data_IF_742734506154
#
_entry.id   IF_742734506154
#
_cell.length_a   1.000
_cell.length_b   1.000
_cell.length_c   1.000
_cell.angle_alpha   90.00
_cell.angle_beta   90.00
_cell.angle_gamma   90.00
#
_symmetry.space_group_name_H-M   'P 1'
#
loop_
_entity.id
_entity.type
_entity.pdbx_description
1 polymer ?
#
# COMPACT_ATOMS: atom_id res chain seq x y z
N UNK A 1 9.92 -7.12 -10.94
CA UNK A 1 11.22 -7.82 -9.73
C UNK A 1 12.51 -6.88 -9.80
N UNK A 2 13.23 -7.00 -11.50
CA UNK A 2 14.57 -7.02 -11.37
C UNK A 2 14.68 -5.14 -11.06
N UNK A 3 13.72 -4.24 -10.93
CA UNK A 3 13.78 -2.95 -10.93
C UNK A 3 14.02 -2.46 -9.74
N UNK A 4 13.28 -3.03 -9.20
CA UNK A 4 12.88 -2.48 -7.41
C UNK A 4 13.83 -3.21 -6.81
N UNK A 5 14.33 -4.31 -7.27
CA UNK A 5 15.70 -5.12 -6.26
C UNK A 5 16.30 -3.74 -6.63
N UNK A 6 17.31 -3.81 -7.84
CA UNK A 6 18.14 -3.06 -8.25
C UNK A 6 18.09 -1.54 -7.35
N UNK A 7 17.02 -1.16 -7.38
CA UNK A 7 16.92 0.55 -7.18
C UNK A 7 17.06 0.04 -4.95
N UNK A 8 16.72 -0.84 -4.59
CA UNK A 8 16.88 -0.96 -3.19
C UNK A 8 18.36 -1.26 -2.92
N UNK A 9 18.73 -2.41 -3.89
CA UNK A 9 20.35 -2.15 -3.06
C UNK A 9 21.41 -1.08 -3.54
N UNK A 10 20.86 -0.05 -4.40
CA UNK A 10 21.59 1.42 -4.66
C UNK A 10 21.35 2.39 -3.44
N UNK A 11 19.82 2.02 -2.90
CA UNK A 11 19.45 3.07 -1.68
C UNK A 11 20.76 2.06 -0.50
N UNK A 12 20.66 0.71 -0.35
CA UNK A 12 21.97 0.24 0.49
C UNK A 12 23.06 0.40 0.54
N UNK A 13 23.28 0.53 -0.63
CA UNK A 13 25.02 1.14 -1.18
C UNK A 13 25.15 2.32 -0.67
N UNK A 14 24.04 3.05 -0.74
CA UNK A 14 24.46 4.79 -0.51
C UNK A 14 24.34 4.89 1.31
N UNK A 15 24.07 3.95 1.79
CA UNK A 15 24.18 4.44 3.42
C UNK A 15 25.88 3.66 3.70
N UNK A 16 26.84 3.33 2.83
CA UNK A 16 27.90 2.69 3.09
C UNK A 16 28.62 3.55 2.47
N UNK A 17 28.13 4.39 1.06
CA UNK A 17 29.15 5.44 0.47
C UNK A 17 28.59 5.88 0.00
N UNK A 18 28.90 7.47 0.03
CA UNK A 18 28.83 8.22 -0.55
C UNK A 18 29.12 8.75 -2.20
N UNK A 19 27.24 8.76 -2.77
CA UNK A 19 27.15 8.64 -3.99
C UNK A 19 26.07 10.21 -4.50
N UNK A 20 27.12 11.09 -4.95
CA UNK A 20 26.84 12.28 -5.17
C UNK A 20 25.51 12.26 -6.63
N UNK A 21 25.44 11.62 -7.32
CA UNK A 21 24.28 11.97 -8.71
C UNK A 21 22.74 11.33 -8.16
N UNK A 22 22.66 10.99 -7.31
CA UNK A 22 20.78 10.72 -6.57
C UNK A 22 20.51 11.22 -5.32
N UNK A 23 19.52 12.06 -5.20
CA UNK A 23 19.13 12.18 -3.43
C UNK A 23 18.39 10.73 -3.27
N UNK A 24 19.06 10.75 -1.60
CA UNK A 24 18.26 9.96 -1.02
C UNK A 24 16.66 9.55 -0.87
N UNK A 25 16.17 10.26 -0.48
CA UNK A 25 14.89 10.28 -0.46
C UNK A 25 14.02 10.35 -1.82
N UNK A 26 14.87 10.84 -3.00
CA UNK A 26 13.99 10.40 -4.13
C UNK A 26 14.12 9.45 -4.78
N UNK A 27 15.07 8.44 -4.31
CA UNK A 27 15.46 7.30 -4.92
C UNK A 27 14.36 6.54 -4.14
N UNK A 28 13.73 6.94 -2.45
CA UNK A 28 13.10 6.19 -1.74
C UNK A 28 11.41 6.19 -2.25
N UNK A 29 10.95 7.63 -2.35
CA UNK A 29 10.00 7.58 -3.04
C UNK A 29 9.63 6.95 -4.21
N UNK A 30 10.67 7.06 -5.33
CA UNK A 30 10.48 6.14 -6.36
C UNK A 30 10.14 4.64 -6.53
N UNK A 31 11.23 3.83 -5.57
CA UNK A 31 10.75 3.24 -5.08
C UNK A 31 9.73 2.51 -4.35
N UNK A 32 9.45 3.06 -3.20
CA UNK A 32 8.28 2.81 -2.69
C UNK A 32 6.57 2.94 -3.70
N UNK A 33 6.87 4.02 -4.25
CA UNK A 33 5.36 4.11 -5.29
C UNK A 33 5.72 2.73 -6.29
N UNK A 34 6.91 2.61 -7.01
CA UNK A 34 6.71 1.49 -7.93
C UNK A 34 7.03 0.20 -7.19
N UNK A 35 7.13 0.60 -6.04
CA UNK A 35 6.56 -1.70 -5.44
C UNK A 35 5.50 -1.60 -4.96
N UNK A 36 4.96 -0.59 -4.61
CA UNK A 36 3.27 -0.72 -4.77
C UNK A 36 1.95 -0.99 -5.20
N UNK A 37 2.75 0.44 -6.35
CA UNK A 37 1.66 0.33 -7.56
C UNK A 37 2.20 -0.54 -9.09
N UNK A 38 3.32 -0.11 -9.53
CA UNK A 38 3.80 -0.74 -10.31
C UNK A 38 4.20 -2.35 -10.37
N UNK A 39 4.55 -3.06 -9.09
CA UNK A 39 4.66 -4.61 -8.94
C UNK A 39 3.63 -4.99 -8.62
N UNK A 40 2.89 -4.95 -6.79
CA UNK A 40 2.13 -5.63 -6.30
C UNK A 40 1.55 -5.58 -6.27
N UNK A 41 0.51 -4.42 -6.39
CA UNK A 41 -0.63 -4.32 -7.36
C UNK A 41 -1.04 -3.97 -8.44
N UNK A 42 0.01 -4.31 -9.29
CA UNK A 42 -0.02 -4.07 -11.27
C UNK A 42 -0.20 -6.13 -10.59
N UNK A 43 0.51 -6.97 -10.03
CA UNK A 43 0.24 -7.96 -10.25
C UNK A 43 -1.41 -8.61 -9.72
N UNK A 44 -1.55 -8.20 -8.88
CA UNK A 44 -2.76 -8.64 -8.24
C UNK A 44 -4.27 -8.07 -8.81
N UNK A 45 -3.65 -6.91 -9.76
CA UNK A 45 -4.69 -6.91 -10.41
C UNK A 45 -4.67 -7.22 -11.46
N UNK A 46 -3.61 -7.91 -12.02
CA UNK A 46 -3.37 -8.52 -13.21
C UNK A 46 -4.22 -10.48 -13.04
N UNK A 47 -4.02 -10.88 -11.65
CA UNK A 47 -4.29 -12.19 -11.30
C UNK A 47 -5.74 -12.24 -10.88
N UNK A 48 -6.20 -10.82 -10.45
CA UNK A 48 -8.04 -10.80 -10.33
C UNK A 48 -8.47 -10.53 -11.76
N UNK A 49 -7.80 -9.84 -12.49
CA UNK A 49 -8.62 -9.69 -14.02
C UNK A 49 -8.73 -11.07 -14.58
N UNK A 50 -7.53 -12.06 -14.44
CA UNK A 50 -7.43 -12.98 -14.81
C UNK A 50 -8.19 -14.64 -13.88
N UNK A 51 -8.72 -14.19 -12.99
CA UNK A 51 -10.09 -14.76 -12.49
C UNK A 51 -11.48 -14.38 -12.92
N UNK A 52 -11.54 -13.21 -13.29
CA UNK A 52 -13.20 -12.90 -14.20
C UNK A 52 -12.74 -13.34 -15.43
N UNK A 53 -11.76 -13.69 -16.10
CA UNK A 53 -11.72 -14.21 -17.54
C UNK A 53 -11.59 -15.55 -17.77
N UNK A 54 -11.58 -16.42 -16.63
CA UNK A 54 -11.58 -17.50 -16.16
C UNK A 54 -13.06 -18.01 -16.16
N UNK A 55 -14.07 -17.13 -15.82
CA UNK A 55 -15.51 -16.80 -15.17
C UNK A 55 -16.09 -16.41 -16.37
N UNK A 56 -15.66 -16.03 -17.91
CA UNK A 56 -16.19 -16.03 -18.88
C UNK A 56 -16.79 -14.54 -19.55
N UNK A 57 -16.20 -13.85 -18.16
CA UNK A 57 -16.21 -12.25 -17.78
C UNK A 57 -14.92 -11.92 -18.42
N UNK A 58 -15.71 -11.49 -19.65
CA UNK A 58 -14.27 -10.14 -20.28
C UNK A 58 -14.36 -8.59 -19.85
N UNK A 59 -13.54 -8.35 -20.07
CA UNK A 59 -13.28 -6.72 -20.39
C UNK A 59 -12.23 -6.00 -20.04
N UNK A 60 -12.69 -4.84 -21.31
CA UNK A 60 -11.02 -4.39 -21.85
C UNK A 60 -11.21 -3.28 -21.72
N UNK A 61 -12.04 -2.59 -20.82
CA UNK A 61 -11.91 -1.67 -19.82
C UNK A 61 -10.84 -1.35 -18.58
N UNK A 62 -11.07 -2.99 -17.87
CA UNK A 62 -10.03 -3.70 -16.62
C UNK A 62 -8.71 -4.00 -17.17
N UNK A 63 -8.93 -4.43 -18.71
CA UNK A 63 -7.49 -4.47 -19.00
C UNK A 63 -6.77 -3.03 -19.71
N UNK A 64 -7.24 -1.84 -19.79
CA UNK A 64 -7.06 -0.97 -20.40
C UNK A 64 -6.66 -0.05 -18.84
N UNK A 65 -7.38 -0.41 -17.77
CA UNK A 65 -7.19 0.36 -16.53
C UNK A 65 -5.74 -0.65 -15.94
N UNK A 66 -5.49 -1.50 -16.19
CA UNK A 66 -3.71 -2.56 -16.09
C UNK A 66 -2.77 -1.84 -16.56
N UNK A 67 -2.92 -1.41 -17.62
CA UNK A 67 -2.34 -1.14 -18.84
C UNK A 67 -1.47 0.68 -18.28
N UNK A 68 -2.64 1.52 -18.03
CA UNK A 68 -2.37 2.87 -17.24
C UNK A 68 -2.17 2.58 -16.08
N UNK A 69 -2.40 1.59 -15.43
CA UNK A 69 -1.60 1.77 -14.28
C UNK A 69 -0.41 1.39 -14.20
N UNK A 70 0.03 0.49 -15.04
CA UNK A 70 1.90 0.34 -14.93
C UNK A 70 2.35 1.79 -15.82
N UNK A 71 2.25 2.15 -16.74
CA UNK A 71 2.46 3.52 -17.28
C UNK A 71 2.56 4.82 -16.58
N UNK A 72 1.26 5.26 -15.34
CA UNK A 72 1.24 5.57 -13.93
C UNK A 72 2.54 5.77 -13.37
N UNK A 73 3.00 3.80 -13.07
CA UNK A 73 3.87 3.76 -12.05
C UNK A 73 5.12 3.92 -12.74
N UNK A 74 5.23 3.87 -14.03
CA UNK A 74 6.81 3.90 -14.42
C UNK A 74 7.07 5.19 -14.71
N UNK A 75 5.80 6.12 -15.00
CA UNK A 75 6.02 7.78 -15.06
C UNK A 75 6.43 8.02 -13.30
N UNK A 76 5.37 7.49 -12.39
CA UNK A 76 6.21 7.88 -10.57
C UNK A 76 7.65 7.35 -10.73
N UNK A 77 8.04 6.13 -11.08
CA UNK A 77 9.48 5.96 -11.10
C UNK A 77 10.45 6.97 -11.58
N UNK A 78 10.06 7.53 -13.05
CA UNK A 78 11.18 8.44 -13.79
C UNK A 78 11.17 9.50 -13.17
N UNK A 79 9.99 10.06 -12.73
CA UNK A 79 10.22 11.33 -12.18
C UNK A 79 9.97 11.51 -10.51
N UNK A 80 10.17 10.86 -9.58
CA UNK A 80 10.42 10.57 -8.55
C UNK A 80 12.10 10.44 -8.60
N UNK A 81 12.65 10.07 -9.45
CA UNK A 81 14.25 9.88 -9.72
C UNK A 81 14.71 10.85 -9.60
N UNK A 82 13.81 12.40 -11.10
CA UNK A 82 14.50 13.03 -11.84
C UNK A 82 13.97 14.05 -10.51
N UNK A 83 13.22 14.37 -10.39
CA UNK A 83 12.74 15.96 -9.84
C UNK A 83 12.15 15.92 -8.19
N UNK A 84 12.37 14.43 -7.75
CA UNK A 84 11.97 14.06 -6.24
C UNK A 84 10.13 14.67 -6.18
N UNK A 85 9.91 15.53 -5.04
CA UNK A 85 8.12 15.71 -5.04
C UNK A 85 7.82 17.15 -5.99
N UNK A 86 8.26 17.01 -6.95
CA UNK A 86 7.45 18.07 -8.08
C UNK A 86 6.27 17.70 -8.87
N UNK A 87 5.78 18.33 -9.73
CA UNK A 87 4.87 18.63 -10.12
C UNK A 87 4.21 17.48 -10.74
N UNK A 88 5.58 17.35 -11.14
CA UNK A 88 4.78 15.71 -12.93
C UNK A 88 5.10 14.57 -12.07
N UNK A 89 5.81 14.33 -10.50
CA UNK A 89 5.69 13.21 -9.69
C UNK A 89 4.22 12.95 -8.80
N UNK A 90 3.54 14.17 -8.50
CA UNK A 90 2.75 14.42 -7.90
C UNK A 90 1.25 14.14 -8.60
N UNK A 91 1.12 14.41 -10.28
CA UNK A 91 0.32 14.21 -11.40
C UNK A 91 0.43 12.83 -11.38
N UNK A 92 1.39 12.01 -12.04
CA UNK A 92 1.16 10.66 -11.73
C UNK A 92 0.75 9.83 -10.89
N UNK A 93 1.33 10.45 -9.29
CA UNK A 93 0.78 9.66 -8.10
C UNK A 93 -0.89 9.66 -8.30
N UNK A 94 -1.28 11.27 -7.92
CA UNK A 94 -2.58 11.10 -8.00
C UNK A 94 -3.69 10.42 -9.23
N UNK A 95 -3.45 10.68 -10.06
CA UNK A 95 -3.83 9.72 -11.76
C UNK A 95 -3.34 8.34 -11.09
N UNK A 96 -2.28 7.86 -10.73
CA UNK A 96 -2.74 6.39 -10.02
C UNK A 96 -3.50 5.44 -9.37
N UNK A 97 -3.69 7.10 -8.05
CA UNK A 97 -4.67 6.68 -7.02
C UNK A 97 -6.13 6.69 -7.68
N UNK A 98 -6.41 7.66 -9.08
CA UNK A 98 -7.73 7.47 -9.46
C UNK A 98 -7.98 6.69 -10.68
N UNK A 99 -6.84 5.60 -11.14
CA UNK A 99 -6.72 4.59 -11.61
C UNK A 99 -7.26 3.19 -11.04
N UNK A 100 -6.53 3.33 -9.90
CA UNK A 100 -7.17 2.37 -8.81
C UNK A 100 -8.44 2.56 -8.23
N UNK A 101 -9.15 3.51 -8.07
CA UNK A 101 -10.73 3.89 -7.68
C UNK A 101 -11.73 3.79 -9.22
N UNK A 102 -11.26 4.17 -10.11
CA UNK A 102 -11.84 3.37 -11.44
C UNK A 102 -11.87 1.50 -11.68
N UNK A 103 -10.86 1.36 -11.14
CA UNK A 103 -10.14 0.06 -11.04
C UNK A 103 -11.22 -0.63 -10.26
N UNK A 104 -11.27 -0.36 -9.11
CA UNK A 104 -11.97 -0.81 -7.95
C UNK A 104 -13.85 -0.95 -7.91
N UNK A 105 -14.29 0.22 -8.66
CA UNK A 105 -16.00 0.19 -9.45
C UNK A 105 -15.96 -0.36 -10.36
N UNK A 106 -15.16 -0.31 -11.23
CA UNK A 106 -15.00 -1.32 -12.56
C UNK A 106 -14.55 -2.97 -12.29
N UNK A 107 -14.12 -3.15 -11.21
CA UNK A 107 -13.89 -4.52 -11.03
C UNK A 107 -14.97 -4.99 -10.37
N UNK A 108 -15.92 -4.34 -9.05
CA UNK A 108 -16.84 -4.55 -8.39
C UNK A 108 -17.81 -5.38 -9.51
N UNK A 109 -18.58 -4.10 -10.28
CA UNK A 109 -19.27 -3.94 -11.40
C UNK A 109 -19.34 -5.53 -11.99
N UNK A 110 -17.79 -5.81 -12.41
CA UNK A 110 -17.91 -7.07 -13.19
C UNK A 110 -17.88 -8.16 -12.31
N UNK A 111 -17.46 -7.95 -10.98
CA UNK A 111 -18.14 -9.57 -10.09
C UNK A 111 -19.17 -9.61 -9.75
N UNK A 112 -20.15 -8.87 -10.04
CA UNK A 112 -21.70 -8.57 -10.00
C UNK A 112 -22.01 -10.28 -11.06
N UNK A 113 -21.27 -10.21 -11.74
CA UNK A 113 -21.76 -11.51 -13.19
C UNK A 113 -21.57 -13.02 -12.11
N UNK A 114 -20.47 -12.85 -11.56
CA UNK A 114 -19.86 -14.15 -10.70
C UNK A 114 -20.90 -14.28 -9.43
N UNK A 115 -21.99 -15.66 -9.33
CA UNK A 115 -22.39 -16.27 -7.87
C UNK A 115 -22.54 -15.69 -6.97
N UNK A 116 -23.03 -15.40 -6.41
CA UNK A 116 -23.19 -14.37 -5.02
C UNK A 116 -22.41 -15.34 -3.96
N UNK A 117 -22.74 -16.69 -4.15
CA UNK A 117 -22.29 -18.24 -2.92
C UNK A 117 -20.71 -18.18 -3.74
N UNK A 118 -20.23 -17.58 -4.51
CA UNK A 118 -18.45 -17.73 -4.79
C UNK A 118 -17.79 -17.14 -3.68
N UNK A 119 -17.04 -18.13 -3.23
CA UNK A 119 -16.57 -17.59 -1.64
C UNK A 119 -15.47 -16.47 -1.96
N UNK A 120 -14.39 -16.32 -3.28
CA UNK A 120 -13.95 -15.23 -3.07
C UNK A 120 -14.69 -14.14 -3.46
N UNK A 121 -15.76 -13.83 -3.83
CA UNK A 121 -16.55 -12.66 -3.93
C UNK A 121 -16.32 -11.62 -2.74
N UNK A 122 -16.35 -11.84 -1.43
CA UNK A 122 -16.55 -11.33 -0.59
C UNK A 122 -14.98 -10.73 -0.18
N UNK A 123 -14.19 -11.64 0.08
CA UNK A 123 -12.19 -11.09 -0.37
C UNK A 123 -12.49 -9.59 -1.27
N UNK A 124 -12.43 -10.16 -2.54
CA UNK A 124 -12.01 -9.05 -3.61
C UNK A 124 -12.56 -8.12 -3.50
N UNK A 125 -14.08 -7.87 -2.93
CA UNK A 125 -14.89 -6.51 -2.77
C UNK A 125 -14.20 -5.99 -1.04
N UNK A 126 -13.68 -6.35 0.16
CA UNK A 126 -12.88 -5.72 1.32
C UNK A 126 -11.57 -5.48 0.38
N UNK A 127 -10.95 -6.35 -0.03
CA UNK A 127 -9.46 -6.02 -0.80
C UNK A 127 -9.95 -4.63 -1.40
N UNK A 128 -10.79 -4.44 -2.48
CA UNK A 128 -10.62 -3.20 -3.00
C UNK A 128 -11.56 -2.18 -2.41
N UNK A 129 -12.42 -2.07 -0.86
CA UNK A 129 -12.55 -1.23 0.10
C UNK A 129 -11.31 -1.23 0.54
N UNK A 130 -10.41 -2.03 1.18
CA UNK A 130 -9.11 -1.22 1.97
C UNK A 130 -8.40 -0.62 1.35
N UNK A 131 -8.23 -0.56 -0.21
CA UNK A 131 -7.34 0.01 -1.50
C UNK A 131 -7.87 1.49 -1.56
N UNK A 132 -8.88 1.25 -1.32
CA UNK A 132 -9.72 2.93 -1.79
C UNK A 132 -10.08 3.74 0.17
N UNK A 133 -9.88 2.79 0.97
CA UNK A 133 -9.76 3.20 2.54
C UNK A 133 -8.33 3.73 2.72
N UNK A 134 -7.36 2.95 2.62
CA UNK A 134 -5.95 3.52 2.76
C UNK A 134 -5.68 4.79 2.28
N UNK A 135 -5.63 4.97 1.09
CA UNK A 135 -5.55 6.08 0.39
C UNK A 135 -5.99 8.01 0.83
N UNK A 136 -6.90 7.76 1.88
CA UNK A 136 -7.08 8.72 2.84
C UNK A 136 -5.80 9.20 3.58
N UNK A 137 -4.97 8.23 4.53
CA UNK A 137 -4.02 8.34 4.59
C UNK A 137 -2.77 8.97 3.78
N UNK A 138 -2.97 8.77 2.33
CA UNK A 138 -2.09 9.70 1.44
C UNK A 138 -2.66 11.13 0.93
N UNK A 139 -3.90 11.10 1.00
CA UNK A 139 -4.52 12.54 1.29
C UNK A 139 -4.15 13.44 2.40
N UNK A 140 -4.36 12.96 3.50
CA UNK A 140 -4.17 13.74 4.74
C UNK A 140 -2.34 14.08 4.46
N UNK A 141 -1.57 13.08 4.33
CA UNK A 141 -0.23 13.35 3.76
C UNK A 141 0.25 14.42 2.89
N UNK A 142 -0.52 14.31 1.80
CA UNK A 142 -0.60 15.37 1.06
C UNK A 142 -1.19 16.55 1.32
N UNK A 143 -1.87 17.11 1.99
CA UNK A 143 -2.38 18.20 2.82
C UNK A 143 -1.20 18.59 3.97
N UNK A 144 -0.71 17.65 4.04
CA UNK A 144 0.01 18.57 5.57
C UNK A 144 0.95 18.87 4.24
N UNK A 145 1.81 18.34 3.27
CA UNK A 145 2.80 18.93 2.12
C UNK A 145 2.39 20.32 2.26
N UNK A 146 1.45 20.44 1.52
CA UNK A 146 0.68 21.51 1.19
C UNK A 146 0.74 22.70 1.89
N UNK A 147 -0.16 22.41 3.13
CA UNK A 147 0.30 23.47 4.65
C UNK A 147 1.11 24.14 4.68
N UNK A 148 2.45 22.80 4.68
CA UNK A 148 3.41 23.54 5.60
C UNK A 148 3.87 23.37 7.18
N UNK A 149 2.46 22.68 7.38
CA UNK A 149 2.43 22.49 8.60
C UNK A 149 2.75 20.70 9.37
N UNK A 150 3.99 20.48 9.09
CA UNK A 150 4.22 19.18 9.28
C UNK A 150 4.37 18.56 10.75
N UNK A 151 3.31 18.43 11.53
CA UNK A 151 3.92 18.24 12.71
C UNK A 151 4.21 16.08 12.39
N UNK A 152 5.33 15.90 13.33
CA UNK A 152 5.55 14.50 12.92
C UNK A 152 4.93 13.48 13.05
N UNK A 153 3.97 13.86 14.40
CA UNK A 153 3.29 12.76 14.79
C UNK A 153 1.94 12.57 13.77
N UNK A 154 1.34 13.17 13.40
CA UNK A 154 0.27 13.10 12.60
C UNK A 154 1.63 12.72 10.80
N UNK A 155 2.26 13.38 10.65
CA UNK A 155 2.85 12.64 9.42
C UNK A 155 3.76 11.07 9.62
N UNK A 156 3.78 10.53 10.59
CA UNK A 156 3.69 8.96 10.62
C UNK A 156 2.77 8.14 10.77
N UNK A 157 1.66 9.21 11.52
CA UNK A 157 0.20 8.55 11.59
C UNK A 157 -0.33 8.10 10.42
N UNK A 158 0.05 9.08 9.28
CA UNK A 158 -1.16 9.12 8.14
C UNK A 158 -0.28 7.80 7.47
N UNK A 159 1.71 8.05 7.45
CA UNK A 159 2.42 7.05 6.46
C UNK A 159 1.92 5.45 7.18
N UNK A 160 1.52 5.51 8.41
CA UNK A 160 1.07 4.05 9.18
C UNK A 160 -0.25 3.76 8.84
N UNK A 161 -0.86 4.68 8.44
CA UNK A 161 -2.61 4.77 8.10
C UNK A 161 -2.46 4.07 6.46
N UNK A 162 -2.08 4.49 5.76
CA UNK A 162 -1.66 4.02 4.45
C UNK A 162 -1.22 2.33 4.39
N UNK A 163 -0.11 2.42 5.01
CA UNK A 163 0.66 1.30 4.75
C UNK A 163 -0.17 0.03 5.58
N UNK A 164 -0.66 -0.25 6.90
CA UNK A 164 -1.46 -1.50 7.48
C UNK A 164 -2.96 -1.29 6.93
N UNK A 165 -3.94 -0.55 6.49
CA UNK A 165 -4.52 -0.49 4.80
C UNK A 165 -3.77 -1.13 3.37
N UNK A 166 -3.08 -0.59 3.39
CA UNK A 166 -2.72 -1.35 2.35
C UNK A 166 -2.18 -3.15 2.07
N UNK A 167 -1.08 -3.67 3.00
CA UNK A 167 -0.46 -4.58 3.36
C UNK A 167 -1.66 -5.33 3.93
N UNK A 168 -2.59 -5.44 5.19
CA UNK A 168 -3.40 -5.76 5.96
C UNK A 168 -4.42 -6.04 5.21
N UNK A 169 -4.64 -5.05 4.51
CA UNK A 169 -6.24 -5.01 3.88
C UNK A 169 -6.10 -5.25 2.43
N UNK A 170 -6.00 -4.21 1.85
CA UNK A 170 -5.48 -4.27 -0.28
C UNK A 170 -4.69 -5.86 -0.21
N UNK A 171 -3.53 -5.77 0.05
CA UNK A 171 -2.90 -7.09 -0.37
C UNK A 171 -3.14 -8.02 0.46
N UNK A 172 -3.65 -8.40 1.51
CA UNK A 172 -3.66 -9.62 2.23
C UNK A 172 -5.18 -10.73 1.84
N UNK A 173 -6.11 -9.30 1.45
CA UNK A 173 -7.66 -9.81 1.27
C UNK A 173 -7.63 -10.26 -0.36
N UNK A 174 -6.46 -9.46 -0.80
CA UNK A 174 -6.88 -9.46 -2.66
C UNK A 174 -6.11 -11.23 -2.92
N UNK A 175 -4.85 -11.35 -1.74
CA UNK A 175 -4.25 -12.90 -1.82
C UNK A 175 -5.23 -13.72 -1.33
N UNK A 176 -5.97 -14.11 -0.81
CA UNK A 176 -6.42 -14.49 0.24
C UNK A 176 -7.71 -14.99 -0.83
N UNK A 177 -8.68 -14.02 -1.67
CA UNK A 177 -9.59 -14.28 -2.00
C UNK A 177 -9.19 -14.81 -3.90
N UNK A 178 -7.79 -14.41 -4.28
CA UNK A 178 -7.10 -15.72 -5.16
C UNK A 178 -7.20 -16.68 -4.74
N UNK A 179 -6.96 -17.41 -3.57
CA UNK A 179 -6.36 -18.37 -2.72
C UNK A 179 -7.85 -18.86 -2.81
N UNK A 180 -8.59 -18.62 -1.74
CA UNK A 180 -9.56 -19.33 -2.28
C UNK A 180 -10.27 -20.37 -3.69
N UNK A 181 -10.63 -18.64 -4.67
CA UNK A 181 -10.64 -19.09 -5.99
C UNK A 181 -10.50 -20.30 -6.54
N UNK A 182 -9.06 -20.64 -6.41
CA UNK A 182 -7.85 -21.43 -6.57
C UNK A 182 -8.40 -23.04 -5.79
N UNK A 183 -9.09 -22.58 -4.42
CA UNK A 183 -9.22 -24.01 -3.53
C UNK A 183 -10.22 -24.42 -4.10
N UNK A 184 -11.43 -23.24 -4.33
CA UNK A 184 -13.05 -23.50 -4.63
C UNK A 184 -12.74 -24.61 -6.33
N UNK A 185 -11.59 -24.24 -6.82
CA UNK A 185 -11.98 -24.90 -8.57
C UNK A 185 -11.09 -26.11 -8.26
N UNK A 186 -10.36 -26.95 -6.94
CA UNK A 186 -9.38 -28.13 -6.76
C UNK A 186 -10.73 -28.35 -5.91
N UNK A 187 -11.39 -27.98 -5.45
CA UNK A 187 -12.13 -29.08 -4.11
C UNK A 187 -13.78 -28.79 -4.64
N UNK A 188 -13.86 -28.20 -5.44
CA UNK A 188 -15.29 -27.99 -5.20
C UNK A 188 -16.12 -27.08 -4.41
N UNK A 189 -17.36 -27.09 -3.95
CA UNK A 189 -18.30 -26.73 -3.55
C UNK A 189 -18.45 -27.14 -2.02
N UNK A 190 -17.84 -28.62 -1.82
CA UNK A 190 -17.58 -29.15 -0.48
C UNK A 190 -17.30 -28.34 0.78
N UNK A 191 -16.46 -27.39 0.91
CA UNK A 191 -16.30 -26.10 1.82
C UNK A 191 -16.91 -25.04 1.73
N UNK A 192 -17.26 -24.36 2.53
CA UNK A 192 -18.33 -23.18 2.50
C UNK A 192 -17.44 -22.52 3.22
N UNK A 193 -16.73 -21.50 2.62
CA UNK A 193 -15.76 -20.55 3.30
C UNK A 193 -16.35 -18.77 3.91
N UNK A 194 -17.13 -18.94 3.49
CA UNK A 194 -18.00 -17.89 4.87
C UNK A 194 -17.96 -17.61 5.86
N UNK A 195 -17.98 -18.85 7.01
CA UNK A 195 -17.48 -19.18 8.18
C UNK A 195 -15.99 -18.27 7.99
N UNK A 196 -14.79 -18.79 7.57
CA UNK A 196 -13.76 -18.26 7.77
C UNK A 196 -13.52 -16.63 6.98
N UNK A 197 -14.20 -16.15 5.80
CA UNK A 197 -14.06 -14.80 6.19
C UNK A 197 -14.40 -13.96 7.31
N UNK A 198 -15.74 -14.25 8.17
CA UNK A 198 -16.05 -13.81 9.24
C UNK A 198 -14.66 -13.59 10.01
N UNK A 199 -14.50 -15.16 10.36
CA UNK A 199 -13.31 -15.17 11.09
C UNK A 199 -11.90 -14.37 11.10
N UNK A 200 -11.87 -14.07 9.74
CA UNK A 200 -10.52 -13.24 8.93
C UNK A 200 -10.41 -11.94 9.55
N UNK A 201 -12.19 -11.49 9.27
CA UNK A 201 -12.60 -10.23 9.41
C UNK A 201 -12.43 -10.04 10.61
N UNK A 202 -12.91 -10.75 11.68
CA UNK A 202 -12.70 -10.75 13.34
C UNK A 202 -11.67 -10.50 13.38
N UNK A 203 -10.54 -11.76 13.16
CA UNK A 203 -9.12 -11.41 13.57
C UNK A 203 -8.34 -10.24 12.78
N UNK A 204 -8.72 -9.27 11.83
CA UNK A 204 -8.68 -8.42 11.47
C UNK A 204 -8.55 -7.14 12.40
N UNK A 205 -9.76 -7.48 12.55
CA UNK A 205 -10.04 -6.06 13.33
C UNK A 205 -9.68 -6.22 14.26
N UNK A 206 -9.49 -7.35 15.54
CA UNK A 206 -8.72 -7.21 16.67
C UNK A 206 -6.94 -6.79 16.45
N UNK A 207 -6.23 -6.96 15.36
CA UNK A 207 -5.26 -6.97 15.13
C UNK A 207 -5.06 -5.13 14.98
N UNK A 208 -6.41 -4.73 13.95
CA UNK A 208 -6.51 -3.21 13.87
C UNK A 208 -6.62 -2.36 15.17
N UNK A 209 -7.07 -3.46 16.47
CA UNK A 209 -7.68 -2.60 17.61
C UNK A 209 -6.35 -2.42 18.22
N UNK A 210 -5.40 -3.88 18.05
CA UNK A 210 -4.45 -3.38 19.03
C UNK A 210 -3.06 -2.70 18.08
N UNK A 211 -2.97 -2.77 17.24
CA UNK A 211 -2.21 -1.72 16.45
C UNK A 211 -2.25 -0.18 16.61
N UNK A 212 -3.85 0.35 16.75
CA UNK A 212 -4.50 1.41 17.40
C UNK A 212 -3.84 1.66 18.56
N UNK A 213 -4.42 0.73 19.59
CA UNK A 213 -4.43 1.15 20.94
C UNK A 213 -2.79 0.92 21.25
N UNK A 214 -1.98 0.35 20.88
CA UNK A 214 -0.49 0.23 20.60
C UNK A 214 0.10 1.86 20.33
N UNK A 215 -0.09 2.04 19.60
CA UNK A 215 -0.16 3.30 18.87
C UNK A 215 -0.42 4.51 19.34
N UNK A 216 -1.63 4.59 20.02
CA UNK A 216 -2.20 5.80 20.87
C UNK A 216 -1.11 5.36 21.86
N UNK A 217 -1.09 5.06 22.47
CA UNK A 217 -0.62 4.08 23.68
C UNK A 217 1.06 4.82 23.75
N UNK A 218 1.45 4.91 22.67
CA UNK A 218 2.84 5.24 22.20
C UNK A 218 2.85 7.21 22.14
N UNK A 219 2.07 7.09 21.60
CA UNK A 219 1.68 8.55 21.45
C UNK A 219 1.35 9.37 22.73
N UNK A 220 0.79 8.58 23.79
CA UNK A 220 0.26 9.17 25.11
C UNK A 220 1.34 9.42 25.78
N UNK A 221 2.50 8.11 25.80
CA UNK A 221 3.47 8.13 26.08
C UNK A 221 4.34 9.49 25.84
N UNK A 222 4.78 9.91 24.64
CA UNK A 222 5.32 10.61 23.77
C UNK A 222 5.24 12.14 24.55
N UNK A 223 3.46 12.47 24.82
CA UNK A 223 2.62 13.53 25.57
C UNK A 223 2.70 13.74 26.42
N UNK A 224 2.79 12.56 27.36
CA UNK A 224 2.57 12.70 28.74
C UNK A 224 4.15 12.84 29.58
N UNK A 225 5.10 13.25 28.56
CA UNK A 225 6.54 13.77 29.41
C UNK A 225 7.45 12.83 30.26
N UNK A 226 7.54 11.42 30.02
CA UNK A 226 8.03 10.32 30.50
C UNK A 226 9.05 9.94 30.00
N UNK A 227 9.98 11.20 30.10
CA UNK A 227 12.06 10.95 29.67
C UNK A 227 12.61 9.83 30.87
N UNK A 228 12.14 8.30 30.63
CA UNK A 228 12.95 7.21 31.42
C UNK A 228 13.66 6.88 30.42
N UNK A 229 14.21 6.73 29.89
CA UNK A 229 15.19 5.62 29.32
C UNK A 229 14.56 4.26 28.81
N UNK A 230 14.09 3.89 27.68
CA UNK A 230 13.56 2.81 26.99
C UNK A 230 15.70 2.00 26.42
N UNK A 231 15.83 1.87 26.90
CA UNK A 231 16.74 0.76 26.55
C UNK A 231 16.43 -0.40 26.81
N UNK A 232 15.35 -0.85 25.66
CA UNK A 232 15.19 -2.42 26.04
C UNK A 232 15.18 -2.34 24.20
N UNK A 233 15.96 -3.34 23.09
CA UNK A 233 15.75 -3.37 21.89
C UNK A 233 15.95 -1.94 20.81
N UNK A 234 17.60 -2.13 20.73
CA UNK A 234 18.00 -1.78 19.19
C UNK A 234 17.94 -1.32 18.44
N UNK A 235 17.30 -0.13 18.53
CA UNK A 235 17.28 1.22 17.13
C UNK A 235 18.10 1.93 17.88
N UNK A 236 19.11 2.01 17.77
CA UNK A 236 20.17 3.62 17.97
C UNK A 236 19.67 4.53 16.48
N UNK A 237 18.54 5.72 17.01
CA UNK A 237 18.11 6.41 15.77
C UNK A 237 19.53 7.86 16.33
N UNK A 238 20.86 7.13 15.66
CA UNK A 238 21.85 8.56 15.57
C UNK A 238 21.11 9.81 15.26
N UNK A 239 20.55 10.70 15.92
CA UNK A 239 19.97 12.10 16.08
C UNK A 239 21.81 12.82 15.95
N UNK A 240 22.06 13.02 15.05
CA UNK A 240 23.20 14.30 14.43
C UNK A 240 22.61 15.41 15.53
N UNK A 241 23.18 15.79 16.58
CA UNK A 241 22.96 17.25 16.44
C UNK A 241 24.45 18.09 17.10
N UNK A 242 25.11 18.27 15.82
CA UNK A 242 26.42 19.05 16.15
C UNK A 242 25.73 20.27 15.71
N UNK A 243 25.41 21.00 16.44
CA UNK A 243 25.19 22.37 17.00
C UNK A 243 26.76 22.91 17.98
N UNK A 244 27.41 23.19 17.36
CA UNK A 244 28.28 23.53 18.79
C UNK A 244 29.05 25.67 18.14
N UNK A 245 28.18 26.51 18.69
CA UNK A 245 29.59 27.58 18.48
C UNK A 245 30.37 27.93 19.07
N UNK A 246 30.99 28.62 18.10
CA UNK A 246 32.58 29.52 18.30
C UNK A 246 32.01 30.57 17.15
#
# INVERSE_FOLDING_TARGET
MCIVAMIGVLMRYKIGFEFPYFEQKHLLHAHSHFAFSGWVSHILYSMMFWFLEKNDIKSSAISGLIWTNLICAYGMLLSFIYQGYGGISITFSTLSILVSYVYAYTFIKALQQIPDHHPSKNWFKASLFFNVLSSLGTFYLAYMMVSKNIDQNYYLGSVYFFLHFQYSGWFLFAIAGLFFAKLHEIVGSRYNPENLFILFCFMYSCFLFIDIVYKATLVCFYYSGCRRTTTIMGFKVISRNDEKPV
#
